data_IF_095457176942
#
_entry.id   IF_095457176942
#
_cell.length_a   1.000
_cell.length_b   1.000
_cell.length_c   1.000
_cell.angle_alpha   90.00
_cell.angle_beta   90.00
_cell.angle_gamma   90.00
#
_symmetry.space_group_name_H-M   'P 1'
#
loop_
_entity.id
_entity.type
_entity.pdbx_description
1 polymer ?
#
# COMPACT_ATOMS: atom_id res chain seq x y z
N UNK A 1 -15.72 -17.91 3.16
CA UNK A 1 -15.76 -16.48 2.80
C UNK A 1 -17.28 -15.99 2.00
N UNK A 2 -17.05 -14.70 2.97
CA UNK A 2 -17.94 -13.68 2.39
C UNK A 2 -17.96 -12.51 1.84
N UNK A 3 -18.05 -12.49 0.34
CA UNK A 3 -18.10 -11.31 -0.29
C UNK A 3 -18.87 -10.52 -0.08
N UNK A 4 -18.45 -9.20 0.69
CA UNK A 4 -19.56 -8.48 0.40
C UNK A 4 -20.22 -7.57 -0.33
N UNK A 5 -20.92 -6.69 -0.34
CA UNK A 5 -21.22 -5.78 -1.51
C UNK A 5 -20.37 -4.60 -1.99
N UNK A 6 -19.33 -4.93 -1.09
CA UNK A 6 -17.79 -3.71 -1.21
C UNK A 6 -16.82 -5.13 -1.33
N UNK A 7 -16.14 -4.58 -2.56
CA UNK A 7 -15.07 -5.58 -2.84
C UNK A 7 -13.86 -6.02 -1.57
N UNK A 8 -14.51 -6.37 -0.28
CA UNK A 8 -13.61 -6.92 0.70
C UNK A 8 -13.62 -7.66 1.04
N UNK A 9 -12.26 -8.98 0.89
CA UNK A 9 -12.07 -9.81 1.58
C UNK A 9 -12.04 -9.85 2.93
N UNK A 10 -12.97 -11.03 3.57
CA UNK A 10 -13.05 -11.20 5.13
C UNK A 10 -13.04 -12.31 5.31
N UNK A 11 -11.63 -12.88 6.06
CA UNK A 11 -11.46 -14.55 5.97
C UNK A 11 -12.20 -14.73 7.31
N UNK A 12 -12.79 -15.89 7.36
CA UNK A 12 -13.13 -16.45 8.75
C UNK A 12 -12.24 -17.28 9.41
N UNK A 13 -12.03 -17.43 10.14
CA UNK A 13 -11.09 -18.07 11.38
C UNK A 13 -11.09 -19.58 11.07
N UNK A 14 -12.10 -19.89 9.93
CA UNK A 14 -11.48 -21.53 9.80
C UNK A 14 -10.85 -21.34 7.96
N UNK A 15 -11.00 -20.22 7.57
CA UNK A 15 -10.09 -20.08 5.98
C UNK A 15 -8.77 -19.38 6.69
N UNK A 16 -8.80 -18.70 7.95
CA UNK A 16 -6.82 -18.52 8.38
C UNK A 16 -6.06 -19.80 9.16
N UNK A 17 -7.59 -20.72 9.36
CA UNK A 17 -6.82 -21.84 9.76
C UNK A 17 -6.23 -22.57 8.32
N UNK A 18 -7.31 -23.35 7.60
CA UNK A 18 -7.12 -23.73 6.58
C UNK A 18 -5.66 -23.06 5.64
N UNK A 19 -5.54 -21.68 5.47
CA UNK A 19 -4.55 -21.06 4.90
C UNK A 19 -3.54 -21.47 5.46
N UNK A 20 -2.74 -21.29 6.91
CA UNK A 20 -1.93 -21.14 7.85
C UNK A 20 -1.16 -23.13 7.59
N UNK A 21 -2.39 -23.97 8.00
CA UNK A 21 -2.02 -25.76 7.29
C UNK A 21 -1.55 -25.09 5.89
N UNK A 22 -1.98 -24.81 5.11
CA UNK A 22 -1.43 -25.15 3.54
C UNK A 22 0.10 -24.19 3.37
N UNK A 23 0.07 -23.28 4.00
CA UNK A 23 1.49 -22.47 3.50
C UNK A 23 2.41 -23.26 4.53
N UNK A 24 2.12 -24.24 5.74
CA UNK A 24 3.27 -25.00 6.53
C UNK A 24 3.36 -26.48 5.60
N UNK A 25 2.36 -26.70 5.15
CA UNK A 25 2.53 -27.71 4.33
C UNK A 25 3.05 -27.69 2.86
N UNK A 26 3.27 -26.42 2.19
CA UNK A 26 4.49 -25.39 0.92
C UNK A 26 5.60 -25.90 1.66
N UNK A 27 6.12 -26.09 2.08
CA UNK A 27 7.94 -26.54 2.69
C UNK A 27 8.94 -25.79 1.32
N UNK A 28 7.78 -24.72 0.48
CA UNK A 28 8.68 -24.17 -0.17
C UNK A 28 8.71 -24.53 -1.65
N UNK A 29 7.81 -25.09 -1.65
CA UNK A 29 7.37 -25.75 -3.02
C UNK A 29 6.76 -24.74 -4.05
N UNK A 30 6.54 -24.18 -5.29
CA UNK A 30 6.30 -23.25 -5.61
C UNK A 30 4.38 -23.46 -6.15
N UNK A 31 3.82 -22.62 -6.02
CA UNK A 31 2.20 -23.04 -6.05
C UNK A 31 2.09 -22.69 -7.16
N UNK A 32 1.19 -23.56 -8.17
CA UNK A 32 0.06 -22.88 -9.48
C UNK A 32 -1.03 -22.45 -9.14
N UNK A 33 -1.18 -21.10 -9.43
CA UNK A 33 -2.27 -20.65 -8.69
C UNK A 33 -2.75 -20.13 -9.82
N UNK A 34 -4.14 -20.72 -10.95
CA UNK A 34 -4.64 -21.21 -12.47
C UNK A 34 -5.64 -20.08 -12.11
N UNK A 35 -5.94 -19.16 -12.99
CA UNK A 35 -7.21 -18.30 -12.96
C UNK A 35 -8.25 -18.82 -13.86
N UNK A 36 -9.49 -19.36 -13.40
CA UNK A 36 -10.29 -19.43 -14.54
C UNK A 36 -10.53 -19.75 -16.04
N UNK A 37 -8.93 -18.69 -16.45
CA UNK A 37 -8.01 -19.15 -17.60
C UNK A 37 -6.88 -19.30 -17.42
N UNK A 38 -6.65 -20.33 -18.62
CA UNK A 38 -5.08 -20.48 -18.32
C UNK A 38 -3.89 -18.96 -19.00
N UNK A 39 -3.41 -18.59 -17.94
CA UNK A 39 -3.47 -16.70 -17.89
C UNK A 39 -1.80 -17.22 -16.81
N UNK A 40 -0.78 -16.89 -17.19
CA UNK A 40 0.73 -16.69 -15.78
C UNK A 40 0.27 -15.62 -15.31
N UNK A 41 0.42 -15.75 -13.92
CA UNK A 41 0.24 -14.70 -13.39
C UNK A 41 1.52 -13.98 -13.38
N UNK A 42 1.34 -12.26 -13.25
CA UNK A 42 2.73 -11.90 -13.38
C UNK A 42 3.08 -11.43 -12.12
N UNK A 43 4.17 -11.46 -12.31
CA UNK A 43 5.42 -11.52 -10.89
C UNK A 43 4.80 -10.30 -9.65
N UNK A 44 4.55 -9.65 -10.42
CA UNK A 44 4.23 -8.26 -9.15
C UNK A 44 2.76 -8.70 -8.25
N UNK A 45 1.89 -9.42 -9.47
CA UNK A 45 0.84 -9.71 -8.55
C UNK A 45 1.01 -11.04 -7.38
N UNK A 46 2.19 -11.91 -8.37
CA UNK A 46 2.70 -12.99 -7.67
C UNK A 46 3.11 -12.84 -6.25
N UNK A 47 4.23 -11.54 -6.10
CA UNK A 47 4.51 -11.19 -4.67
C UNK A 47 3.54 -10.44 -3.45
N UNK A 48 2.25 -10.25 -4.49
CA UNK A 48 0.79 -9.18 -3.90
C UNK A 48 0.52 -10.57 -2.45
N UNK A 49 0.25 -11.86 -3.35
CA UNK A 49 -0.30 -13.32 -3.29
C UNK A 49 0.69 -13.89 -2.19
N UNK A 50 2.05 -13.97 -2.11
CA UNK A 50 3.15 -14.55 -1.13
C UNK A 50 2.47 -13.20 0.02
N UNK A 51 2.71 -11.59 0.28
CA UNK A 51 2.57 -10.94 1.18
C UNK A 51 1.27 -11.65 2.04
N UNK A 52 0.19 -11.83 1.25
CA UNK A 52 -1.29 -11.34 1.75
C UNK A 52 -0.98 -13.46 2.91
N UNK A 53 -0.49 -14.48 1.98
CA UNK A 53 -0.09 -15.60 2.41
C UNK A 53 0.35 -15.29 3.70
N UNK A 54 1.74 -15.06 3.57
CA UNK A 54 2.50 -14.62 5.21
C UNK A 54 1.88 -14.22 6.01
N UNK A 55 0.62 -12.92 5.65
CA UNK A 55 0.26 -12.03 6.94
C UNK A 55 -0.81 -13.46 7.85
N UNK A 56 -1.64 -14.21 6.77
CA UNK A 56 -2.35 -15.12 7.10
C UNK A 56 -2.12 -16.32 7.88
N UNK A 57 -1.04 -16.96 7.32
CA UNK A 57 0.04 -17.79 8.45
C UNK A 57 0.25 -17.45 9.41
N UNK A 58 0.83 -16.25 9.57
CA UNK A 58 0.97 -15.27 11.17
C UNK A 58 0.06 -14.92 11.90
N UNK A 59 -1.20 -15.06 11.25
CA UNK A 59 -2.58 -15.52 11.69
C UNK A 59 -2.65 -13.46 12.26
N UNK A 60 -2.45 -12.57 11.02
CA UNK A 60 -2.33 -11.01 10.93
C UNK A 60 -3.58 -11.27 9.94
N UNK A 61 -4.92 -10.01 10.47
CA UNK A 61 -6.04 -9.63 10.02
C UNK A 61 -5.40 -9.24 8.15
N UNK A 62 -6.01 -9.51 7.52
CA UNK A 62 -5.83 -9.30 6.16
C UNK A 62 -7.13 -8.80 5.83
N UNK A 63 -6.76 -7.29 5.10
CA UNK A 63 -8.21 -7.00 4.51
C UNK A 63 -7.45 -6.93 3.04
N UNK A 64 -8.58 -6.56 1.84
CA UNK A 64 -8.30 -6.26 0.52
C UNK A 64 -9.50 -5.81 -0.15
N UNK A 65 -9.46 -4.53 -0.39
CA UNK A 65 -10.28 -3.60 -1.00
C UNK A 65 -10.17 -2.91 -2.28
N UNK A 66 -10.70 -3.08 -3.08
CA UNK A 66 -10.68 -2.07 -4.28
C UNK A 66 -10.58 -0.31 -4.05
N UNK A 67 -9.64 0.23 -4.73
CA UNK A 67 -9.76 1.62 -4.17
C UNK A 67 -10.49 2.10 -4.43
N UNK A 68 -11.46 3.43 -3.61
CA UNK A 68 -12.34 4.14 -4.31
C UNK A 68 -11.71 4.90 -5.71
N UNK A 69 -12.73 5.43 -6.31
CA UNK A 69 -11.77 6.50 -7.42
C UNK A 69 -11.72 8.14 -6.41
N UNK A 70 -12.56 8.62 -5.55
CA UNK A 70 -12.41 9.44 -4.84
C UNK A 70 -12.40 8.92 -3.44
N UNK A 71 -11.19 9.78 -2.40
CA UNK A 71 -10.90 9.42 -1.23
C UNK A 71 -11.34 10.77 -0.25
N UNK A 72 -11.98 10.14 0.65
CA UNK A 72 -11.64 11.36 2.17
C UNK A 72 -10.51 11.78 2.39
N UNK A 73 -10.76 13.22 2.67
CA UNK A 73 -9.05 13.29 3.06
C UNK A 73 -8.55 12.94 4.66
N UNK A 74 -9.28 11.86 5.36
CA UNK A 74 -8.54 11.13 5.74
C UNK A 74 -8.34 9.68 5.95
N UNK A 75 -8.88 9.10 4.73
CA UNK A 75 -7.98 8.11 4.22
C UNK A 75 -6.84 8.47 3.12
N UNK A 76 -6.68 9.39 2.65
CA UNK A 76 -5.90 10.22 1.98
C UNK A 76 -4.25 10.68 2.37
N UNK A 77 -5.09 11.04 3.73
CA UNK A 77 -3.52 11.28 5.00
C UNK A 77 -2.96 9.73 5.31
N UNK A 78 -3.92 9.30 5.44
CA UNK A 78 -3.69 7.45 5.97
C UNK A 78 -2.50 7.17 5.35
N UNK A 79 -2.86 6.90 3.98
CA UNK A 79 -2.17 6.71 2.34
C UNK A 79 -0.56 7.10 2.75
N UNK A 80 -0.88 8.80 2.65
CA UNK A 80 0.45 9.00 2.46
C UNK A 80 1.62 9.35 3.61
N UNK A 81 0.69 8.54 4.70
CA UNK A 81 1.55 8.59 6.27
C UNK A 81 1.48 9.89 6.68
N UNK A 82 0.86 11.21 6.32
CA UNK A 82 0.54 12.22 6.91
C UNK A 82 -0.28 12.63 8.11
N UNK A 83 -0.68 13.30 8.33
CA UNK A 83 -1.67 14.21 9.61
C UNK A 83 -2.51 14.81 8.25
N UNK A 84 -4.25 14.69 8.85
CA UNK A 84 -5.15 15.15 8.15
C UNK A 84 -4.28 16.97 8.18
N UNK A 85 -4.14 17.70 9.16
CA UNK A 85 -3.69 18.90 8.79
C UNK A 85 -2.53 18.91 7.94
N UNK A 86 -1.78 18.26 7.49
CA UNK A 86 -0.51 18.44 6.79
C UNK A 86 -0.92 18.27 5.60
N UNK A 87 -1.72 17.40 5.52
CA UNK A 87 -2.54 16.92 3.61
C UNK A 87 -2.93 18.51 3.26
N UNK A 88 -4.18 19.21 4.24
CA UNK A 88 -4.55 20.10 3.98
C UNK A 88 -3.85 21.43 3.58
N UNK A 89 -2.74 21.35 4.19
CA UNK A 89 -1.70 22.12 4.00
C UNK A 89 -1.24 22.19 2.55
N UNK A 90 -0.75 20.80 1.84
CA UNK A 90 -0.22 20.43 0.48
C UNK A 90 -1.46 20.90 -0.27
N UNK A 91 -2.82 20.51 0.12
CA UNK A 91 -4.03 21.09 -0.72
C UNK A 91 -4.19 22.10 -1.06
N UNK A 92 -4.09 23.59 0.11
CA UNK A 92 -3.91 24.84 0.07
C UNK A 92 -2.71 25.53 -0.77
N UNK A 93 -1.57 24.80 -1.04
CA UNK A 93 -0.43 25.31 -1.58
C UNK A 93 -0.37 24.60 -3.11
N UNK A 94 -1.39 23.95 -3.29
CA UNK A 94 -1.82 23.42 -4.61
C UNK A 94 -0.57 22.27 -5.28
N UNK A 95 -0.02 21.30 -4.33
CA UNK A 95 0.70 20.43 -4.07
C UNK A 95 0.15 19.24 -4.72
N UNK A 96 -1.54 19.27 -4.22
CA UNK A 96 -2.76 17.86 -4.54
C UNK A 96 -3.77 18.78 -4.83
N UNK A 97 -4.77 18.65 -5.89
CA UNK A 97 -5.61 18.99 -6.09
C UNK A 97 -7.25 18.48 -5.34
N UNK A 98 -8.14 18.92 -4.47
CA UNK A 98 -8.98 18.61 -3.88
C UNK A 98 -10.28 19.81 -4.37
N UNK A 99 -10.97 18.48 -4.30
CA UNK A 99 -12.60 18.98 -4.75
C UNK A 99 -13.76 18.70 -3.82
N UNK A 100 -15.25 19.32 -3.77
CA UNK A 100 -16.23 19.54 -3.11
C UNK A 100 -17.22 18.49 -3.59
N UNK A 101 -17.13 17.44 -3.29
CA UNK A 101 -18.45 16.44 -3.19
C UNK A 101 -19.29 16.55 -2.38
N UNK A 102 -20.57 17.42 -2.28
CA UNK A 102 -21.44 17.93 -1.25
C UNK A 102 -20.70 18.74 -0.29
N UNK A 103 -21.18 18.96 0.75
CA UNK A 103 -20.33 19.44 1.58
C UNK A 103 -18.93 19.18 2.18
N UNK A 104 -17.90 18.31 1.61
CA UNK A 104 -16.47 17.64 1.89
C UNK A 104 -15.70 17.47 1.14
N UNK A 105 -14.76 18.05 1.35
CA UNK A 105 -13.76 18.05 0.41
C UNK A 105 -13.18 16.10 0.03
N UNK A 106 -12.73 16.24 -0.81
CA UNK A 106 -12.40 14.60 -1.62
C UNK A 106 -11.06 14.85 -2.80
N UNK A 107 -10.33 13.90 -2.30
CA UNK A 107 -8.90 13.62 -3.87
C UNK A 107 -9.25 12.91 -4.25
N UNK A 108 -9.06 12.69 -5.33
CA UNK A 108 -8.61 11.39 -6.39
C UNK A 108 -7.69 10.49 -6.17
N UNK A 109 -8.24 9.13 -6.02
CA UNK A 109 -6.95 8.37 -5.80
C UNK A 109 -5.82 8.44 -6.76
N UNK A 110 -5.97 8.57 -7.79
CA UNK A 110 -5.17 8.63 -9.19
C UNK A 110 -3.76 9.67 -7.88
N UNK A 111 -4.17 10.68 -8.05
CA UNK A 111 -3.73 11.91 -7.78
C UNK A 111 -2.74 11.96 -6.29
N UNK A 112 -3.63 11.20 -5.07
CA UNK A 112 -3.07 10.85 -4.14
C UNK A 112 -1.74 9.62 -4.00
N UNK A 113 -1.84 8.59 -4.87
CA UNK A 113 -0.58 8.08 -5.34
C UNK A 113 0.54 8.39 -6.62
N UNK A 114 0.03 9.75 -6.71
CA UNK A 114 1.81 10.12 -7.51
C UNK A 114 2.10 10.75 -6.21
N UNK A 115 1.08 11.78 -5.74
CA UNK A 115 2.18 12.45 -4.78
C UNK A 115 2.64 11.44 -3.15
N UNK A 116 2.43 10.38 -3.85
CA UNK A 116 2.35 9.01 -2.58
C UNK A 116 3.98 8.66 -3.08
N UNK A 117 4.02 8.65 -4.64
CA UNK A 117 5.26 8.33 -5.48
C UNK A 117 6.34 9.42 -5.05
N UNK A 118 5.93 10.72 -5.33
CA UNK A 118 6.88 11.71 -5.20
C UNK A 118 7.27 11.94 -3.71
N UNK A 119 6.36 11.88 -2.83
CA UNK A 119 7.19 11.94 -1.50
C UNK A 119 8.34 10.88 -0.74
N UNK A 120 7.84 9.87 -1.57
CA UNK A 120 8.55 8.66 -1.51
C UNK A 120 10.07 9.18 -2.35
N UNK A 121 10.06 9.43 -2.93
CA UNK A 121 11.61 9.63 -3.89
C UNK A 121 12.09 10.96 -3.26
N UNK A 122 11.09 11.86 -2.83
CA UNK A 122 12.02 13.26 -1.96
C UNK A 122 12.79 12.87 -0.70
N UNK A 123 11.64 11.67 -0.45
CA UNK A 123 12.19 10.96 1.01
C UNK A 123 13.78 10.45 0.58
N UNK A 124 13.73 9.37 -0.29
CA UNK A 124 14.99 8.31 -0.85
C UNK A 124 15.71 9.46 -0.99
N UNK A 125 15.72 10.84 -1.97
CA UNK A 125 17.43 11.75 -1.89
C UNK A 125 17.74 12.47 -1.27
N UNK A 126 16.75 12.64 0.21
CA UNK A 126 17.09 13.13 1.22
C UNK A 126 17.89 12.09 2.44
N UNK A 127 17.79 11.14 2.23
CA UNK A 127 18.77 9.97 2.57
C UNK A 127 20.55 10.14 2.10
N UNK A 128 19.95 10.14 0.78
CA UNK A 128 21.07 10.01 0.22
C UNK A 128 21.86 11.52 0.55
N UNK A 129 21.09 12.67 0.14
CA UNK A 129 21.90 14.29 0.78
C UNK A 129 22.77 13.90 2.34
N UNK A 130 22.32 13.45 3.27
CA UNK A 130 22.60 13.42 4.24
C UNK A 130 24.01 12.57 4.07
N UNK A 131 24.00 11.19 3.45
CA UNK A 131 25.10 10.53 3.30
C UNK A 131 26.30 11.36 2.60
N UNK A 132 26.14 12.35 1.38
CA UNK A 132 27.00 12.64 1.38
C UNK A 132 27.41 13.75 1.96
N UNK A 133 26.63 14.42 2.70
CA UNK A 133 27.30 15.65 3.61
C UNK A 133 28.07 15.09 4.62
N UNK A 134 27.87 13.37 4.98
CA UNK A 134 28.67 12.84 5.75
C UNK A 134 30.05 12.17 4.90
N UNK A 135 30.27 11.94 4.21
CA UNK A 135 31.62 11.83 3.51
C UNK A 135 32.50 12.58 3.13
N UNK A 136 31.68 14.20 2.23
CA UNK A 136 32.29 15.55 2.86
C UNK A 136 33.26 15.86 3.95
N UNK A 137 32.27 15.75 5.14
CA UNK A 137 33.02 15.82 6.23
C UNK A 137 34.34 15.19 6.90
N UNK A 138 33.86 13.79 6.21
CA UNK A 138 34.70 13.18 6.77
C UNK A 138 36.55 12.55 6.16
N UNK A 139 35.99 13.75 4.79
CA UNK A 139 36.97 13.49 3.86
C UNK A 139 38.14 14.85 3.89
N UNK A 140 37.41 16.22 4.79
CA UNK A 140 37.99 17.40 5.36
C UNK A 140 38.56 17.90 6.45
N UNK A 141 39.18 16.16 7.04
CA UNK A 141 40.03 16.05 7.96
C UNK A 141 41.66 15.84 7.76
N UNK A 142 42.64 16.91 7.30
CA UNK A 142 43.67 16.00 7.04
C UNK A 142 44.43 15.85 8.71
#
# INVERSE_FOLDING_TARGET
MTIAATNEVLLSADEQSAARDFVQSLGGQPVQIGTGQDAELPVEVARVLELVLEAMAEGRPVSIAAMPENLTTTAAAGLLGLSRPTLMKLVREGRIPAHKVGSHHRLRSADVLELKDELRRERQQAVFDVMDLEDELANDNP
#
